data_IF_299309322508
#
_entry.id   IF_299309322508
#
_cell.length_a   1.000
_cell.length_b   1.000
_cell.length_c   1.000
_cell.angle_alpha   90.00
_cell.angle_beta   90.00
_cell.angle_gamma   90.00
#
_symmetry.space_group_name_H-M   'P 1'
#
loop_
_entity.id
_entity.type
_entity.pdbx_description
1 polymer ?
#
# COMPACT_ATOMS: atom_id res chain seq x y z
N UNK A 1 -34.16 -57.96 -17.80
CA UNK A 1 -32.99 -57.79 -18.38
C UNK A 1 -31.75 -58.14 -17.77
N UNK A 2 -31.14 -58.94 -18.98
CA UNK A 2 -29.91 -59.99 -18.15
C UNK A 2 -28.66 -58.81 -18.48
N UNK A 3 -27.90 -58.84 -17.65
CA UNK A 3 -26.37 -58.70 -18.34
C UNK A 3 -25.60 -59.44 -16.63
N UNK A 4 -24.65 -60.65 -16.79
CA UNK A 4 -23.98 -61.40 -15.73
C UNK A 4 -22.45 -60.83 -16.87
N UNK A 5 -21.45 -60.88 -15.72
CA UNK A 5 -20.04 -61.11 -15.75
C UNK A 5 -18.83 -60.57 -16.36
N UNK A 6 -18.19 -60.38 -16.03
CA UNK A 6 -16.50 -60.44 -15.76
C UNK A 6 -15.86 -60.16 -15.16
N UNK A 7 -14.87 -60.98 -14.87
CA UNK A 7 -13.91 -60.99 -13.50
C UNK A 7 -13.03 -61.51 -13.98
N UNK A 8 -11.44 -60.98 -13.84
CA UNK A 8 -10.70 -61.13 -14.39
C UNK A 8 -10.04 -60.52 -13.02
N UNK A 9 -9.13 -61.47 -11.99
CA UNK A 9 -7.88 -61.19 -11.20
C UNK A 9 -6.85 -61.93 -12.00
N UNK A 10 -5.52 -61.15 -11.95
CA UNK A 10 -4.24 -62.37 -11.83
C UNK A 10 -3.14 -61.39 -11.24
N UNK A 11 -2.47 -62.52 -10.52
CA UNK A 11 -1.66 -61.96 -9.30
C UNK A 11 0.13 -61.83 -10.16
N UNK A 12 0.55 -60.76 -9.88
CA UNK A 12 1.66 -60.95 -9.10
C UNK A 12 3.37 -61.46 -10.21
N UNK A 13 4.05 -60.20 -10.31
CA UNK A 13 5.20 -60.56 -10.30
C UNK A 13 6.07 -59.06 -9.88
N UNK A 14 7.07 -59.83 -8.41
CA UNK A 14 7.67 -58.82 -7.89
C UNK A 14 8.77 -58.60 -8.68
N UNK A 15 9.07 -56.92 -8.51
CA UNK A 15 10.57 -56.95 -8.78
C UNK A 15 11.44 -55.50 -8.08
N UNK A 16 11.96 -55.43 -7.36
CA UNK A 16 13.29 -54.30 -6.55
C UNK A 16 12.89 -53.45 -5.48
N UNK A 17 12.86 -53.97 -4.98
CA UNK A 17 13.23 -52.65 -3.65
C UNK A 17 15.19 -52.51 -3.81
N UNK A 18 15.26 -51.39 -4.23
CA UNK A 18 15.93 -50.07 -4.32
C UNK A 18 15.68 -49.41 -3.27
N UNK A 19 16.36 -49.21 -2.17
CA UNK A 19 16.93 -48.18 -0.94
C UNK A 19 17.08 -47.03 -1.43
N UNK A 20 16.74 -46.25 -2.23
CA UNK A 20 17.01 -44.91 -2.16
C UNK A 20 16.62 -43.91 -1.47
N UNK A 21 17.19 -43.73 -0.07
CA UNK A 21 16.72 -42.36 0.63
C UNK A 21 16.06 -41.02 0.05
N UNK A 22 15.26 -40.45 0.20
CA UNK A 22 15.03 -39.35 -0.11
C UNK A 22 15.98 -38.45 0.29
N UNK A 23 16.56 -37.65 0.03
CA UNK A 23 17.67 -36.57 0.05
C UNK A 23 16.71 -35.33 0.09
N UNK A 24 15.88 -35.13 1.43
CA UNK A 24 15.70 -33.98 1.23
C UNK A 24 16.56 -32.61 1.20
N UNK A 25 16.78 -32.22 0.04
CA UNK A 25 17.25 -30.66 -0.22
C UNK A 25 16.61 -29.57 0.73
N UNK A 26 17.03 -29.45 1.49
CA UNK A 26 15.89 -28.59 2.70
C UNK A 26 16.04 -27.20 2.44
N UNK A 27 17.34 -26.55 1.58
CA UNK A 27 17.61 -25.35 1.44
C UNK A 27 17.41 -25.40 -0.21
N UNK A 28 17.63 -26.50 -1.21
CA UNK A 28 16.81 -26.05 -2.61
C UNK A 28 18.18 -25.33 -3.35
N UNK A 29 19.60 -25.81 -3.16
CA UNK A 29 20.48 -25.25 -4.08
C UNK A 29 21.03 -26.49 -5.28
N UNK A 30 20.10 -27.46 -4.74
CA UNK A 30 20.56 -28.91 -5.87
C UNK A 30 22.07 -29.40 -5.52
N UNK A 31 22.64 -29.33 -4.16
CA UNK A 31 24.13 -30.00 -4.22
C UNK A 31 23.84 -31.12 -3.11
N UNK A 32 24.35 -32.17 -3.06
CA UNK A 32 24.00 -33.43 -2.36
C UNK A 32 25.42 -33.19 -1.17
N UNK A 33 24.41 -33.39 0.16
CA UNK A 33 24.60 -32.43 1.13
C UNK A 33 25.75 -33.35 2.13
N UNK A 34 26.60 -32.77 2.31
CA UNK A 34 28.16 -33.52 2.88
C UNK A 34 27.70 -33.22 4.77
N UNK A 35 27.44 -34.10 5.51
CA UNK A 35 27.10 -34.47 6.60
C UNK A 35 28.44 -34.12 7.56
N UNK A 36 29.17 -32.51 8.04
CA UNK A 36 30.40 -32.32 8.70
C UNK A 36 30.15 -31.32 8.84
N UNK A 37 29.58 -31.47 10.64
CA UNK A 37 30.25 -30.20 11.73
C UNK A 37 29.55 -28.57 11.23
N UNK A 38 28.58 -28.89 12.36
CA UNK A 38 28.21 -27.23 12.05
C UNK A 38 29.40 -26.25 12.55
N UNK A 39 29.47 -25.40 12.06
CA UNK A 39 30.21 -24.12 12.12
C UNK A 39 29.94 -23.14 13.32
N UNK A 40 30.46 -22.50 14.21
CA UNK A 40 30.33 -21.80 15.26
C UNK A 40 29.81 -20.50 15.10
N UNK A 41 29.68 -20.24 13.39
CA UNK A 41 29.41 -19.09 13.09
C UNK A 41 27.77 -19.21 11.94
N UNK A 42 27.26 -19.88 12.16
CA UNK A 42 25.87 -19.64 11.72
C UNK A 42 25.22 -18.45 12.32
N UNK A 43 26.02 -17.24 11.84
CA UNK A 43 24.86 -15.94 11.31
C UNK A 43 23.77 -17.00 10.91
N UNK A 44 22.41 -16.84 11.06
CA UNK A 44 21.68 -17.05 10.15
C UNK A 44 21.51 -15.89 9.37
N UNK A 45 21.79 -15.80 8.20
CA UNK A 45 21.98 -15.36 7.12
C UNK A 45 20.46 -14.59 6.96
N UNK A 46 19.76 -13.71 7.71
CA UNK A 46 18.07 -13.36 7.39
C UNK A 46 18.12 -13.96 5.41
N UNK A 47 17.12 -14.89 4.96
CA UNK A 47 17.15 -15.78 3.79
C UNK A 47 17.22 -14.70 3.23
N UNK A 48 18.11 -14.93 1.87
CA UNK A 48 18.64 -14.04 0.41
C UNK A 48 16.75 -14.23 -0.48
N UNK A 49 16.59 -12.47 -0.38
CA UNK A 49 16.01 -12.20 -1.08
C UNK A 49 14.84 -11.09 -0.88
N UNK A 50 15.01 -10.23 0.03
CA UNK A 50 13.87 -8.48 0.65
C UNK A 50 14.18 -7.81 -0.68
N UNK A 51 14.04 -8.03 -1.93
CA UNK A 51 14.02 -7.35 -2.50
C UNK A 51 13.31 -7.05 -3.70
N UNK A 52 12.33 -7.80 -3.40
CA UNK A 52 10.85 -8.28 -4.00
C UNK A 52 9.69 -8.06 -3.73
N UNK A 53 9.81 -7.39 -2.50
CA UNK A 53 8.59 -7.32 -1.40
C UNK A 53 8.55 -5.62 -1.23
N UNK A 54 7.70 -4.55 -2.19
CA UNK A 54 7.91 -2.96 -2.11
C UNK A 54 6.53 -2.64 -1.36
N UNK A 55 5.60 -3.22 -1.23
CA UNK A 55 4.26 -2.74 -0.63
C UNK A 55 4.25 -3.83 0.69
N UNK A 56 3.43 -3.15 1.20
CA UNK A 56 2.62 -3.48 2.60
C UNK A 56 1.06 -3.10 2.88
N UNK A 57 0.43 -4.10 3.65
CA UNK A 57 -1.00 -3.64 4.11
C UNK A 57 -1.70 -4.16 4.61
N UNK A 58 -3.05 -4.26 5.11
CA UNK A 58 -3.87 -5.16 5.91
C UNK A 58 -5.30 -5.64 5.28
N UNK A 59 -5.55 -6.72 5.36
CA UNK A 59 -7.07 -7.17 5.70
C UNK A 59 -7.87 -6.39 6.04
N UNK A 60 -9.37 -6.41 6.06
CA UNK A 60 -10.55 -6.62 7.00
C UNK A 60 -10.65 -7.13 8.06
N UNK A 61 -10.16 -8.34 7.85
CA UNK A 61 -10.25 -9.06 9.25
C UNK A 61 -8.88 -8.95 10.42
N UNK A 62 -7.70 -7.76 9.58
CA UNK A 62 -6.86 -7.43 10.69
C UNK A 62 -5.22 -8.03 10.15
N UNK A 63 -5.51 -9.05 9.55
CA UNK A 63 -4.02 -9.41 8.58
C UNK A 63 -3.22 -8.58 8.36
N UNK A 64 -1.77 -8.68 8.67
CA UNK A 64 -0.87 -7.60 7.68
C UNK A 64 -0.37 -8.82 6.71
N UNK A 65 -0.07 -7.79 5.66
CA UNK A 65 0.73 -8.85 4.71
C UNK A 65 1.94 -7.53 3.91
N UNK A 66 2.94 -8.37 3.11
CA UNK A 66 3.97 -7.72 2.19
C UNK A 66 3.33 -8.35 1.03
N UNK A 67 3.70 -7.46 0.07
CA UNK A 67 3.22 -7.84 -1.40
C UNK A 67 4.88 -7.35 -2.46
N UNK A 68 4.73 -7.91 -3.61
CA UNK A 68 5.63 -7.68 -4.37
C UNK A 68 4.80 -6.94 -5.51
N UNK A 69 4.98 -5.85 -5.87
CA UNK A 69 3.98 -5.33 -6.93
C UNK A 69 4.54 -5.73 -8.28
N UNK A 70 5.39 -6.17 -8.57
CA UNK A 70 6.34 -6.98 -9.80
C UNK A 70 5.83 -8.32 -10.04
N UNK A 71 5.08 -9.08 -9.36
CA UNK A 71 4.82 -10.16 -9.43
C UNK A 71 3.29 -10.39 -9.47
N UNK A 72 2.80 -9.20 -7.94
CA UNK A 72 1.80 -9.17 -7.67
C UNK A 72 0.94 -10.58 -6.35
N UNK A 73 2.15 -11.24 -6.09
CA UNK A 73 2.19 -12.06 -5.20
C UNK A 73 2.64 -11.54 -3.83
N UNK A 74 1.74 -11.70 -2.48
CA UNK A 74 2.16 -11.42 -0.89
C UNK A 74 2.62 -12.56 -0.32
N UNK A 75 3.04 -12.44 0.84
CA UNK A 75 2.94 -13.48 2.05
C UNK A 75 2.36 -12.55 3.56
N UNK A 76 1.98 -13.55 4.37
CA UNK A 76 1.44 -13.22 5.77
C UNK A 76 2.54 -12.47 6.47
N UNK A 77 2.52 -11.25 7.06
CA UNK A 77 3.30 -10.75 8.08
C UNK A 77 2.92 -11.52 9.24
N UNK A 78 1.75 -11.35 9.97
CA UNK A 78 1.20 -11.25 10.79
C UNK A 78 -0.05 -10.91 11.25
N UNK A 79 -1.09 -11.02 12.50
CA UNK A 79 -2.09 -10.21 12.61
C UNK A 79 -1.42 -8.94 13.56
N UNK A 80 -2.12 -8.03 12.87
CA UNK A 80 -1.53 -6.22 13.01
C UNK A 80 -2.21 -6.12 14.30
N UNK A 81 -3.19 -6.69 14.98
CA UNK A 81 -3.25 -6.34 16.70
C UNK A 81 -4.97 -5.60 16.32
N UNK A 82 -5.14 -5.51 15.69
CA UNK A 82 -6.12 -4.36 14.93
C UNK A 82 -7.43 -4.82 13.98
N UNK A 83 -8.47 -4.43 14.25
CA UNK A 83 -9.36 -5.00 12.66
C UNK A 83 -10.16 -3.90 11.80
N UNK A 84 -11.16 -4.63 11.06
CA UNK A 84 -11.88 -3.52 9.89
C UNK A 84 -11.06 -2.48 9.03
N UNK A 85 -9.50 -3.00 9.47
CA UNK A 85 -8.72 -1.64 8.25
C UNK A 85 -9.51 -2.46 7.09
N UNK A 86 -9.03 -0.85 6.31
CA UNK A 86 -10.41 -0.86 5.34
C UNK A 86 -9.15 0.17 3.87
N UNK A 87 -8.61 1.25 4.72
CA UNK A 87 -8.13 2.00 4.04
C UNK A 87 -6.27 2.33 4.22
N UNK A 88 -5.39 2.36 3.26
CA UNK A 88 -4.20 3.01 2.94
C UNK A 88 -3.94 4.37 2.46
N UNK A 89 -2.78 4.60 3.16
CA UNK A 89 -2.05 5.65 2.46
C UNK A 89 -0.35 5.65 3.25
N UNK A 90 0.63 6.34 2.15
CA UNK A 90 2.01 6.10 2.57
C UNK A 90 2.13 6.69 3.75
N UNK A 91 2.51 6.99 4.75
CA UNK A 91 3.13 7.82 5.40
C UNK A 91 4.20 9.05 4.87
N UNK A 92 4.70 8.42 4.07
CA UNK A 92 5.99 9.19 3.70
C UNK A 92 7.40 8.68 4.23
N UNK A 93 7.23 7.91 5.13
CA UNK A 93 8.56 7.30 5.93
C UNK A 93 8.77 5.75 6.18
N UNK A 94 8.23 5.37 5.13
CA UNK A 94 8.53 3.71 4.77
C UNK A 94 7.61 2.78 5.62
N UNK A 95 6.79 3.56 6.69
CA UNK A 95 5.53 2.91 6.79
C UNK A 95 4.51 3.53 5.88
N UNK A 96 3.30 2.80 6.89
CA UNK A 96 1.94 2.96 6.14
C UNK A 96 0.93 3.18 7.21
N UNK A 97 0.01 4.45 6.81
CA UNK A 97 -1.15 5.05 7.41
C UNK A 97 -2.69 3.55 7.21
N UNK A 98 -2.89 2.80 7.88
CA UNK A 98 -4.20 2.63 8.21
C UNK A 98 -5.39 3.05 8.58
N UNK A 99 -7.07 3.17 7.95
CA UNK A 99 -8.08 3.31 8.81
C UNK A 99 -8.87 1.99 8.34
N UNK A 100 -10.09 2.47 8.68
CA UNK A 100 -11.59 2.03 8.91
C UNK A 100 -12.62 2.17 9.72
N UNK A 101 -13.34 1.04 10.09
CA UNK A 101 -13.92 1.27 11.17
C UNK A 101 -13.47 1.53 12.66
N UNK A 102 -14.00 2.43 13.38
CA UNK A 102 -13.69 3.02 15.00
C UNK A 102 -12.60 3.85 14.79
N UNK A 103 -12.55 4.99 14.10
CA UNK A 103 -12.08 6.37 13.94
C UNK A 103 -11.13 6.21 15.14
N UNK A 104 -9.85 5.48 14.48
CA UNK A 104 -8.50 5.42 14.88
C UNK A 104 -7.64 5.19 13.34
N UNK A 105 -6.54 6.16 13.29
CA UNK A 105 -5.39 6.08 12.44
C UNK A 105 -4.22 5.48 13.09
N UNK A 106 -4.17 4.12 11.99
CA UNK A 106 -3.09 3.26 12.57
C UNK A 106 -1.54 3.46 11.92
N UNK A 107 -0.57 3.25 12.56
CA UNK A 107 0.45 2.80 11.32
C UNK A 107 1.14 1.66 11.52
N UNK A 108 0.70 0.61 10.16
CA UNK A 108 1.73 -0.19 10.18
C UNK A 108 2.94 -0.36 10.41
N UNK A 109 3.94 -1.18 10.79
CA UNK A 109 5.22 -1.67 10.93
C UNK A 109 4.71 -3.15 9.92
N UNK A 110 5.87 -2.62 8.36
CA UNK A 110 5.74 -3.54 7.77
C UNK A 110 6.98 -4.31 8.10
N UNK A 111 7.82 -4.34 8.78
CA UNK A 111 8.78 -5.57 9.25
C UNK A 111 7.99 -6.68 10.09
N UNK A 112 7.12 -5.99 10.93
CA UNK A 112 6.39 -7.03 11.93
C UNK A 112 4.78 -6.89 11.57
N UNK A 113 4.46 -6.45 10.58
CA UNK A 113 2.84 -6.20 10.46
C UNK A 113 1.97 -5.46 11.44
N UNK A 114 2.63 -5.28 12.92
CA UNK A 114 2.15 -5.12 14.00
C UNK A 114 1.60 -3.36 13.55
N UNK A 115 0.38 -3.40 14.49
CA UNK A 115 -0.52 -2.01 13.94
C UNK A 115 -0.26 -0.82 15.34
N UNK A 116 0.11 0.11 15.10
CA UNK A 116 0.32 0.99 16.39
C UNK A 116 -0.34 2.26 16.15
N UNK A 117 -1.76 3.24 17.06
CA UNK A 117 -2.12 3.84 16.84
C UNK A 117 -1.38 5.15 16.64
N UNK A 118 -1.68 5.99 15.98
CA UNK A 118 -1.15 7.35 15.20
C UNK A 118 -1.92 8.42 15.79
N UNK A 119 -3.67 8.40 15.83
CA UNK A 119 -4.48 9.26 16.37
C UNK A 119 -5.73 8.40 16.82
N UNK A 120 -6.69 9.28 16.82
CA UNK A 120 -7.66 9.19 17.02
C UNK A 120 -8.30 10.07 15.87
N UNK A 121 -9.70 9.55 15.59
CA UNK A 121 -10.04 10.28 14.02
C UNK A 121 -11.38 10.56 14.19
N UNK A 122 -12.14 11.79 13.79
CA UNK A 122 -13.41 11.64 14.05
C UNK A 122 -14.39 10.93 13.23
N UNK A 123 -13.77 10.13 12.19
CA UNK A 123 -14.57 9.80 10.94
C UNK A 123 -14.93 8.09 11.65
N UNK A 124 -16.14 7.69 11.00
CA UNK A 124 -17.01 6.49 11.74
C UNK A 124 -16.27 5.72 10.77
N UNK A 125 -16.47 5.44 9.43
CA UNK A 125 -15.67 4.94 8.77
C UNK A 125 -15.08 5.38 7.16
N UNK A 126 -13.86 4.78 7.23
CA UNK A 126 -12.65 5.09 6.43
C UNK A 126 -12.55 4.33 5.17
N UNK A 127 -13.00 4.57 4.00
CA UNK A 127 -12.79 3.44 2.89
C UNK A 127 -11.83 4.00 2.15
N UNK A 128 -10.48 5.08 2.15
CA UNK A 128 -10.04 5.17 1.24
C UNK A 128 -9.30 6.17 2.28
N UNK A 129 -7.69 6.34 1.62
CA UNK A 129 -6.82 7.10 2.15
C UNK A 129 -5.40 7.66 1.30
N UNK A 130 -5.55 8.94 1.55
CA UNK A 130 -4.14 9.22 -0.06
C UNK A 130 -3.92 10.60 0.75
N UNK A 131 -2.06 10.24 0.83
CA UNK A 131 -0.67 11.26 1.22
C UNK A 131 -1.14 12.16 0.34
N UNK A 132 -1.23 13.53 0.40
CA UNK A 132 -0.59 13.90 -0.88
C UNK A 132 0.88 14.65 -0.57
N UNK A 133 1.37 15.41 -2.31
CA UNK A 133 2.73 15.42 -2.16
C UNK A 133 3.52 16.56 -1.20
N UNK A 134 2.20 17.54 -0.72
CA UNK A 134 2.56 18.45 0.62
C UNK A 134 2.21 17.90 1.53
N UNK A 135 1.95 16.37 1.90
CA UNK A 135 2.19 16.08 3.19
C UNK A 135 0.75 15.41 4.25
N UNK A 136 -0.41 16.31 3.47
CA UNK A 136 -1.78 16.33 3.97
C UNK A 136 -2.81 15.15 3.58
N UNK A 137 -3.12 14.74 4.31
CA UNK A 137 -4.20 13.40 4.36
C UNK A 137 -5.53 13.82 4.31
N UNK A 138 -5.75 12.78 2.73
CA UNK A 138 -7.08 12.62 2.79
C UNK A 138 -8.25 11.43 2.88
N UNK A 139 -9.34 11.59 3.10
CA UNK A 139 -9.75 10.07 3.45
C UNK A 139 -11.29 10.33 3.01
N UNK A 140 -11.65 9.34 2.39
CA UNK A 140 -13.13 8.77 2.02
C UNK A 140 -14.03 8.40 3.46
N UNK A 141 -14.96 9.07 3.24
CA UNK A 141 -15.67 9.16 4.51
C UNK A 141 -16.90 8.12 4.21
N UNK A 142 -17.73 7.37 4.81
CA UNK A 142 -18.91 6.10 4.50
C UNK A 142 -19.71 7.10 5.48
N UNK A 143 -20.96 7.64 4.79
CA UNK A 143 -21.53 8.32 5.88
C UNK A 143 -22.89 7.52 5.93
N UNK A 144 -23.19 6.44 5.65
CA UNK A 144 -24.49 5.56 5.39
C UNK A 144 -24.41 5.01 3.77
N UNK A 145 -24.34 3.39 4.04
CA UNK A 145 -24.29 2.79 2.99
C UNK A 145 -25.56 2.95 1.83
N UNK A 146 -24.56 3.15 0.56
CA UNK A 146 -25.70 3.50 -0.35
C UNK A 146 -25.80 5.04 -0.29
N UNK A 147 -25.60 5.94 0.26
CA UNK A 147 -24.94 7.46 0.06
C UNK A 147 -24.17 7.82 -0.60
N UNK A 148 -24.24 9.00 -1.22
CA UNK A 148 -22.50 9.36 -1.46
C UNK A 148 -21.62 9.43 -0.62
N UNK A 149 -20.41 9.25 -1.00
CA UNK A 149 -19.09 9.24 0.04
C UNK A 149 -19.10 11.02 0.75
N UNK A 150 -18.06 11.20 1.37
CA UNK A 150 -17.73 12.47 1.54
C UNK A 150 -16.31 12.41 1.44
N UNK A 151 -15.73 13.44 1.11
CA UNK A 151 -13.97 13.85 1.27
C UNK A 151 -13.89 14.69 2.11
N UNK A 152 -12.86 13.70 3.32
CA UNK A 152 -12.51 14.86 4.20
C UNK A 152 -10.97 14.93 4.30
N UNK A 153 -10.07 15.86 4.65
CA UNK A 153 -9.12 16.35 4.95
C UNK A 153 -8.34 15.74 6.38
N UNK A 154 -7.63 15.05 6.65
CA UNK A 154 -7.29 14.88 8.07
C UNK A 154 -5.38 15.44 8.60
N UNK A 155 -5.38 16.17 9.95
CA UNK A 155 -3.75 16.48 10.03
C UNK A 155 -3.69 14.62 10.92
N UNK A 156 -3.03 14.08 10.49
CA UNK A 156 -2.50 13.25 10.74
C UNK A 156 -1.58 13.20 12.34
N UNK A 157 -1.46 13.92 12.75
CA UNK A 157 -0.91 14.24 14.22
C UNK A 157 -1.81 14.41 15.33
N UNK A 158 -2.81 15.10 14.88
CA UNK A 158 -3.86 15.61 15.69
C UNK A 158 -5.12 14.80 15.51
N UNK A 159 -5.10 14.00 14.23
CA UNK A 159 -6.85 13.09 14.00
C UNK A 159 -7.42 14.54 13.77
N UNK A 160 -7.71 15.50 13.97
CA UNK A 160 -8.67 16.30 13.20
C UNK A 160 -9.19 16.18 11.93
N UNK A 161 -10.52 16.19 11.31
CA UNK A 161 -10.92 15.73 10.26
C UNK A 161 -11.37 17.01 9.55
N UNK A 162 -11.03 17.60 8.36
CA UNK A 162 -11.86 18.87 8.23
C UNK A 162 -12.69 18.15 6.74
N UNK A 163 -14.39 18.17 6.55
CA UNK A 163 -15.38 17.81 5.37
C UNK A 163 -14.58 18.73 4.53
N UNK A 164 -14.39 18.28 3.08
CA UNK A 164 -13.95 18.88 1.95
C UNK A 164 -15.64 19.10 1.17
N UNK A 165 -16.37 17.90 0.99
CA UNK A 165 -17.50 18.17 0.04
C UNK A 165 -17.46 16.29 -0.08
N UNK A 166 -19.05 16.29 -0.63
CA UNK A 166 -19.60 15.36 -1.16
C UNK A 166 -19.22 14.28 -2.88
N UNK A 167 -18.65 13.31 -2.63
CA UNK A 167 -17.97 12.57 -3.68
C UNK A 167 -19.14 12.41 -4.98
N UNK A 168 -20.21 12.92 -4.72
CA UNK A 168 -21.32 12.53 -5.07
C UNK A 168 -21.29 11.03 -5.91
N UNK A 169 -20.54 10.59 -5.74
CA UNK A 169 -20.68 8.39 -6.11
C UNK A 169 -21.06 7.66 -4.15
N UNK A 170 -21.56 6.77 -4.72
CA UNK A 170 -21.70 5.87 -3.36
C UNK A 170 -20.90 4.95 -3.84
N UNK A 171 -20.05 4.24 -2.81
CA UNK A 171 -19.41 3.04 -2.84
C UNK A 171 -17.52 3.49 -2.77
N UNK A 172 -17.21 4.56 -3.07
CA UNK A 172 -15.42 4.83 -3.45
C UNK A 172 -14.70 4.33 -2.26
N UNK A 173 -13.73 2.91 -2.91
CA UNK A 173 -13.27 2.80 -1.85
C UNK A 173 -11.63 3.01 -3.03
N UNK A 174 -10.86 2.46 -1.86
CA UNK A 174 -9.04 3.15 -2.14
C UNK A 174 -9.52 4.57 -2.72
N UNK A 175 -7.74 5.41 -2.62
CA UNK A 175 -7.65 6.35 -2.64
C UNK A 175 -6.17 6.59 -3.02
N UNK A 176 -5.59 7.39 -3.95
CA UNK A 176 -4.10 7.70 -3.96
C UNK A 176 -3.82 8.94 -4.79
N UNK A 177 -3.05 9.73 -4.52
CA UNK A 177 -1.94 10.70 -5.64
C UNK A 177 -1.36 9.87 -6.25
N UNK A 178 -1.54 10.16 -7.28
CA UNK A 178 -0.44 9.87 -8.17
C UNK A 178 0.16 11.06 -8.91
N UNK A 179 1.38 11.87 -8.90
CA UNK A 179 1.43 13.38 -9.24
C UNK A 179 0.45 14.36 -7.84
N UNK A 180 0.06 14.85 -9.07
CA UNK A 180 -0.57 16.12 -8.15
C UNK A 180 -2.38 15.53 -8.12
N UNK A 181 -2.38 14.64 -8.92
CA UNK A 181 -3.68 14.12 -9.66
C UNK A 181 -4.16 13.14 -7.98
N UNK A 182 -5.44 13.59 -7.45
CA UNK A 182 -6.01 12.32 -6.50
C UNK A 182 -6.53 11.66 -7.50
N UNK A 183 -6.44 10.11 -6.78
CA UNK A 183 -7.49 9.37 -8.04
C UNK A 183 -8.30 8.87 -7.10
N UNK A 184 -9.42 7.86 -7.09
CA UNK A 184 -10.53 7.47 -6.39
C UNK A 184 -10.67 6.09 -7.29
N UNK A 185 -11.06 4.71 -6.35
CA UNK A 185 -12.19 3.83 -6.90
C UNK A 185 -13.19 3.78 -6.87
N UNK A 186 -14.27 3.84 -7.63
CA UNK A 186 -15.94 3.66 -7.39
C UNK A 186 -16.26 2.42 -7.63
N UNK A 187 -16.65 1.23 -6.46
CA UNK A 187 -17.17 -0.27 -6.55
C UNK A 187 -18.95 0.16 -6.70
N UNK A 188 -18.92 1.61 -6.61
CA UNK A 188 -20.85 1.44 -6.49
C UNK A 188 -21.16 0.72 -5.22
N UNK A 189 -22.65 0.98 -4.67
CA UNK A 189 -23.32 0.80 -3.97
C UNK A 189 -23.30 -0.52 -3.36
N UNK A 190 -21.94 -1.48 -3.35
CA UNK A 190 -21.37 -2.62 -2.93
C UNK A 190 -21.90 -3.98 -3.70
N UNK A 191 -22.34 -3.95 -4.89
CA UNK A 191 -22.53 -4.65 -5.48
C UNK A 191 -21.43 -4.89 -7.04
N UNK A 192 -20.21 -3.99 -6.52
CA UNK A 192 -19.22 -4.27 -7.36
C UNK A 192 -19.16 -3.34 -8.78
N UNK A 193 -20.42 -2.58 -9.11
CA UNK A 193 -20.56 -2.24 -10.59
C UNK A 193 -20.36 -0.29 -9.64
N UNK A 194 -19.72 0.01 -10.04
CA UNK A 194 -19.53 1.74 -9.83
C UNK A 194 -18.68 2.49 -11.20
N UNK A 195 -18.47 3.49 -11.14
CA UNK A 195 -17.65 4.06 -12.14
C UNK A 195 -15.73 3.42 -12.45
N UNK A 196 -15.74 2.53 -11.56
CA UNK A 196 -14.55 2.34 -11.82
C UNK A 196 -13.25 3.71 -11.36
N UNK A 197 -12.60 3.93 -11.71
CA UNK A 197 -11.36 4.82 -11.81
C UNK A 197 -11.79 6.39 -11.87
N UNK A 198 -11.68 7.00 -10.70
CA UNK A 198 -12.41 8.26 -11.00
C UNK A 198 -10.79 9.28 -10.63
N UNK A 199 -11.01 10.85 -11.14
CA UNK A 199 -10.22 11.85 -10.69
C UNK A 199 -11.02 12.27 -9.61
N UNK A 200 -10.40 13.27 -8.65
CA UNK A 200 -10.84 13.90 -7.13
C UNK A 200 -10.20 15.46 -6.96
N UNK A 201 -11.30 16.25 -7.19
CA UNK A 201 -11.34 18.07 -6.98
C UNK A 201 -10.59 17.66 -5.30
N UNK A 202 -10.10 18.15 -4.75
CA UNK A 202 -9.53 18.48 -3.82
C UNK A 202 -9.98 19.64 -3.19
N UNK A 203 -10.79 20.69 -3.50
CA UNK A 203 -11.25 21.18 -2.78
C UNK A 203 -12.53 21.13 -2.76
N UNK A 204 -13.35 20.88 -3.66
CA UNK A 204 -14.38 20.74 -3.48
C UNK A 204 -15.43 19.06 -3.65
N UNK A 205 -14.41 18.14 -3.73
CA UNK A 205 -14.66 16.59 -3.77
C UNK A 205 -15.39 16.28 -5.29
N UNK A 206 -15.76 17.10 -6.07
CA UNK A 206 -15.64 16.69 -7.44
C UNK A 206 -15.45 15.82 -8.03
N UNK A 207 -15.57 14.43 -8.67
CA UNK A 207 -15.07 13.22 -9.61
C UNK A 207 -15.73 13.49 -10.74
N UNK A 208 -14.54 13.07 -11.35
CA UNK A 208 -14.90 12.80 -13.08
C UNK A 208 -14.71 11.43 -13.28
N UNK A 209 -14.97 11.02 -14.10
CA UNK A 209 -15.09 9.59 -14.46
C UNK A 209 -13.61 9.82 -15.39
N UNK A 210 -12.63 8.75 -15.53
CA UNK A 210 -11.69 8.75 -15.98
C UNK A 210 -11.84 7.68 -17.75
N UNK A 211 -12.94 6.89 -17.26
CA UNK A 211 -13.10 6.02 -18.74
C UNK A 211 -15.16 6.08 -18.76
N UNK A 212 -14.99 7.50 -19.00
CA UNK A 212 -16.66 7.62 -19.80
C UNK A 212 -17.43 7.08 -20.61
N UNK A 213 -16.68 6.02 -21.68
CA UNK A 213 -17.14 5.50 -23.09
C UNK A 213 -16.63 4.55 -22.89
N UNK A 214 -15.69 3.78 -21.80
CA UNK A 214 -16.02 2.11 -21.71
C UNK A 214 -16.92 0.98 -20.72
N UNK A 215 -17.57 0.44 -21.49
CA UNK A 215 -18.45 -0.48 -21.10
C UNK A 215 -17.51 -1.32 -20.12
N UNK A 216 -16.56 -1.48 -20.05
CA UNK A 216 -15.62 -1.81 -19.11
C UNK A 216 -16.29 -2.08 -17.80
N UNK A 217 -16.78 -3.32 -17.63
CA UNK A 217 -17.10 -3.80 -16.49
C UNK A 217 -16.40 -3.58 -15.07
N UNK A 218 -15.48 -2.52 -14.27
CA UNK A 218 -14.95 -2.51 -13.32
C UNK A 218 -14.22 -4.21 -12.56
N UNK A 219 -13.77 -4.34 -12.60
CA UNK A 219 -13.22 -5.71 -11.91
C UNK A 219 -13.83 -5.65 -10.51
N UNK A 220 -14.74 -6.44 -10.31
CA UNK A 220 -15.69 -6.98 -8.77
C UNK A 220 -14.37 -6.52 -7.93
N UNK A 221 -14.71 -5.68 -7.31
CA UNK A 221 -13.79 -5.54 -6.15
C UNK A 221 -12.16 -5.22 -5.80
N UNK A 222 -11.20 -4.58 -6.78
CA UNK A 222 -10.65 -3.42 -6.29
C UNK A 222 -11.43 -2.99 -5.33
N UNK A 223 -10.43 -2.74 -3.95
CA UNK A 223 -11.04 -2.05 -2.74
C UNK A 223 -10.06 -1.08 -2.56
N UNK A 224 -8.64 -1.25 -2.64
CA UNK A 224 -7.50 -0.40 -2.39
C UNK A 224 -7.22 0.36 -4.06
N UNK A 225 -6.37 1.06 -4.07
CA UNK A 225 -5.42 2.13 -5.01
C UNK A 225 -4.30 2.58 -4.28
N UNK A 226 -2.97 2.64 -5.12
CA UNK A 226 -2.00 3.59 -4.45
C UNK A 226 -1.58 3.43 -5.54
N UNK A 227 -0.16 4.15 -5.66
CA UNK A 227 0.64 4.89 -7.13
C UNK A 227 1.80 4.26 -6.88
N UNK A 228 2.46 3.81 -7.93
CA UNK A 228 3.56 2.92 -7.80
C UNK A 228 4.62 4.07 -8.28
N UNK A 229 5.73 3.88 -8.11
CA UNK A 229 7.38 4.60 -8.46
C UNK A 229 7.00 4.83 -10.21
N UNK A 230 6.30 3.96 -11.11
CA UNK A 230 6.24 3.93 -12.29
C UNK A 230 5.67 4.39 -13.01
N UNK A 231 4.82 5.65 -11.80
CA UNK A 231 3.93 6.52 -12.22
C UNK A 231 2.44 6.09 -12.68
N UNK A 232 2.07 4.56 -12.26
CA UNK A 232 0.60 4.01 -12.41
C UNK A 232 0.17 3.73 -11.28
N UNK A 233 -1.17 3.29 -10.95
CA UNK A 233 -1.84 2.66 -10.15
C UNK A 233 -1.78 1.25 -9.69
N UNK A 234 -1.91 0.86 -8.46
CA UNK A 234 -2.37 -0.48 -8.32
C UNK A 234 -3.00 -0.95 -7.46
N UNK A 235 -4.01 -1.79 -8.25
CA UNK A 235 -5.41 -1.69 -7.66
C UNK A 235 -5.75 -3.18 -6.93
N UNK A 236 -6.65 -3.30 -6.08
CA UNK A 236 -6.98 -4.65 -5.88
C UNK A 236 -7.75 -5.04 -4.37
N UNK A 237 -7.56 -6.18 -4.38
CA UNK A 237 -8.14 -7.14 -2.92
C UNK A 237 -7.98 -8.44 -2.50
N UNK A 238 -8.09 -9.55 -3.26
CA UNK A 238 -7.32 -10.85 -3.18
C UNK A 238 -6.53 -11.13 -4.44
N UNK A 239 -6.39 -10.31 -5.52
CA UNK A 239 -5.69 -9.90 -6.56
C UNK A 239 -5.05 -8.93 -7.16
N UNK A 240 -3.98 -8.53 -7.51
CA UNK A 240 -3.53 -7.41 -7.85
C UNK A 240 -3.14 -7.21 -9.47
N UNK A 241 -3.97 -5.58 -10.00
CA UNK A 241 -3.99 -5.08 -10.86
C UNK A 241 -3.20 -3.51 -10.89
N UNK A 242 -2.36 -3.58 -12.13
CA UNK A 242 -2.07 -2.56 -12.61
C UNK A 242 -3.12 -1.03 -13.45
N UNK A 243 -3.13 -0.36 -13.03
CA UNK A 243 -4.55 0.70 -13.55
C UNK A 243 -3.60 1.59 -14.22
N UNK A 244 -4.33 1.81 -15.37
CA UNK A 244 -3.55 3.10 -16.28
C UNK A 244 -4.60 4.61 -15.72
N UNK A 245 -3.95 5.50 -15.46
CA UNK A 245 -3.91 6.69 -14.94
C UNK A 245 -4.85 7.45 -16.21
N UNK A 246 -4.83 7.60 -17.34
CA UNK A 246 -5.41 8.03 -18.64
C UNK A 246 -6.94 7.14 -19.22
N UNK A 247 -6.73 5.98 -18.88
CA UNK A 247 -7.49 5.04 -19.52
C UNK A 247 -8.32 4.13 -18.52
N UNK A 248 -8.56 3.98 -17.43
CA UNK A 248 -8.77 3.17 -16.52
C UNK A 248 -8.49 1.88 -16.81
N UNK A 249 -7.61 1.40 -18.12
CA UNK A 249 -7.46 -0.06 -17.95
C UNK A 249 -6.40 -0.67 -17.07
N UNK A 250 -7.35 -2.10 -16.94
CA UNK A 250 -6.31 -2.91 -15.57
C UNK A 250 -6.08 -4.08 -15.95
N UNK A 251 -4.42 -4.23 -15.87
CA UNK A 251 -3.87 -5.40 -16.29
C UNK A 251 -3.66 -6.30 -15.34
N UNK A 252 -4.25 -7.83 -14.93
CA UNK A 252 -3.87 -8.47 -14.02
C UNK A 252 -2.08 -8.42 -13.85
N UNK A 253 -1.47 -8.36 -12.51
CA UNK A 253 -0.28 -8.29 -12.12
C UNK A 253 -0.05 -10.01 -11.67
N UNK A 254 -1.24 -10.44 -10.84
CA UNK A 254 -1.21 -11.76 -10.25
C UNK A 254 -1.97 -11.82 -9.09
N UNK A 255 -1.45 -12.72 -8.19
CA UNK A 255 -2.44 -12.96 -7.32
C UNK A 255 -1.68 -13.97 -6.32
N UNK A 256 -2.00 -14.07 -4.96
CA UNK A 256 -1.89 -15.82 -4.46
C UNK A 256 -1.44 -14.92 -2.54
N UNK A 257 -0.96 -15.82 -2.07
CA UNK A 257 -0.63 -15.30 -0.40
C UNK A 257 -1.41 -14.06 0.30
N UNK A 258 -2.16 -13.67 0.06
CA UNK A 258 -3.35 -12.21 0.85
C UNK A 258 -4.46 -12.73 0.01
N UNK A 259 -5.74 -12.74 0.82
CA UNK A 259 -7.40 -12.54 0.59
C UNK A 259 -7.77 -10.91 1.23
N UNK A 260 -9.05 -10.56 0.69
CA UNK A 260 -9.67 -9.32 1.43
C UNK A 260 -8.88 -8.00 1.96
N UNK A 261 -7.56 -8.13 1.23
CA UNK A 261 -6.81 -6.89 1.26
C UNK A 261 -7.48 -5.29 1.38
N UNK A 262 -8.03 -4.55 1.99
CA UNK A 262 -8.79 -3.08 1.57
C UNK A 262 -7.54 -2.04 2.09
N UNK A 263 -6.60 -2.28 2.40
CA UNK A 263 -5.21 -1.04 1.75
C UNK A 263 -4.15 -1.86 1.80
N UNK A 264 -3.70 -1.18 1.12
CA UNK A 264 -1.79 -1.58 0.72
C UNK A 264 -1.39 -0.36 0.11
N UNK A 265 0.21 -0.21 0.39
CA UNK A 265 0.79 1.21 -0.48
C UNK A 265 2.45 0.42 -0.55
N UNK A 266 3.08 1.24 -1.38
CA UNK A 266 4.08 1.40 -1.53
C UNK A 266 5.25 1.52 -0.29
N UNK A 267 6.26 0.91 0.30
CA UNK A 267 6.65 1.36 1.38
C UNK A 267 7.39 2.59 0.73
N UNK A 268 7.69 2.73 -0.46
CA UNK A 268 8.54 4.01 -1.10
C UNK A 268 7.57 5.44 -1.87
N UNK A 269 6.54 5.25 -1.99
CA UNK A 269 5.77 5.61 -2.71
C UNK A 269 6.41 7.25 -2.97
N UNK A 270 6.60 7.52 -4.38
CA UNK A 270 7.72 8.70 -5.16
C UNK A 270 8.74 8.04 -5.67
N UNK A 271 9.18 6.71 -5.44
CA UNK A 271 10.66 6.47 -6.19
C UNK A 271 11.32 6.80 -5.16
N UNK A 272 12.78 5.96 -4.75
CA UNK A 272 13.75 6.76 -4.12
C UNK A 272 13.98 8.07 -4.11
N UNK A 273 14.09 9.11 -3.57
CA UNK A 273 14.27 10.66 -3.42
C UNK A 273 14.76 11.14 -2.47
N UNK A 274 15.42 12.19 -2.46
CA UNK A 274 16.89 12.78 -1.47
C UNK A 274 15.68 12.78 -0.15
N UNK A 275 16.26 12.44 0.51
CA UNK A 275 16.01 12.46 2.42
C UNK A 275 16.92 13.12 3.00
N UNK A 276 16.70 14.35 3.74
CA UNK A 276 17.23 15.07 4.54
C UNK A 276 16.92 15.44 6.11
N UNK A 277 17.84 15.15 6.85
CA UNK A 277 17.35 15.76 7.79
C UNK A 277 17.61 16.78 8.10
N UNK A 278 16.51 17.97 8.58
CA UNK A 278 15.94 19.31 9.12
C UNK A 278 17.48 19.86 9.83
N UNK A 279 18.67 21.04 9.46
CA UNK A 279 19.47 21.05 10.28
C UNK A 279 18.90 22.50 11.10
N UNK A 280 18.40 23.26 9.65
CA UNK A 280 17.53 24.68 10.50
C UNK A 280 16.46 24.63 9.90
N UNK A 281 15.27 25.23 10.59
CA UNK A 281 13.53 25.41 9.69
C UNK A 281 13.77 26.75 10.38
N UNK A 282 13.32 27.79 9.71
CA UNK A 282 13.11 28.90 9.47
C UNK A 282 10.99 29.51 9.13
N UNK A 283 10.50 29.55 9.97
CA UNK A 283 8.96 30.47 9.64
C UNK A 283 9.12 31.57 9.05
N UNK A 284 9.04 31.94 8.03
CA UNK A 284 8.29 33.42 7.65
C UNK A 284 7.24 33.52 6.58
N UNK A 285 6.72 35.27 6.82
CA UNK A 285 5.55 35.57 6.18
C UNK A 285 4.38 35.00 6.90
N UNK A 286 4.34 34.90 7.97
CA UNK A 286 2.85 35.07 8.82
C UNK A 286 3.10 33.25 9.35
N UNK A 287 3.98 32.46 8.72
CA UNK A 287 3.62 31.19 8.82
C UNK A 287 4.18 30.85 10.66
N UNK A 288 3.35 29.79 11.11
CA UNK A 288 3.13 29.75 12.21
C UNK A 288 3.90 28.62 12.91
N UNK A 289 3.84 27.45 12.00
CA UNK A 289 4.42 25.80 12.05
C UNK A 289 5.71 25.48 10.74
N UNK A 290 6.82 25.08 11.19
CA UNK A 290 7.44 24.45 10.16
C UNK A 290 8.13 23.24 10.12
N UNK A 291 8.12 22.60 9.46
CA UNK A 291 8.70 20.82 9.77
C UNK A 291 10.23 21.52 10.37
N UNK A 292 10.39 20.46 12.14
CA UNK A 292 10.78 21.18 13.45
C UNK A 292 12.64 20.56 13.01
N UNK A 293 13.24 21.33 13.37
CA UNK A 293 14.71 20.70 12.98
C UNK A 293 14.67 19.61 14.07
N UNK A 294 15.83 18.36 13.19
CA UNK A 294 15.76 17.36 13.57
C UNK A 294 15.03 16.01 12.70
N UNK A 295 14.14 16.88 11.77
CA UNK A 295 12.56 15.82 11.36
C UNK A 295 13.31 15.29 10.37
N UNK A 296 12.94 14.48 9.43
CA UNK A 296 13.25 14.16 8.13
C UNK A 296 12.60 14.79 7.22
N UNK A 297 13.04 15.41 5.95
CA UNK A 297 12.17 16.17 4.94
C UNK A 297 12.49 15.14 3.58
N UNK A 298 11.81 15.65 2.53
CA UNK A 298 11.90 14.27 1.40
C UNK A 298 11.76 15.67 0.32
N UNK A 299 12.43 15.17 -1.02
CA UNK A 299 12.21 16.22 -1.80
C UNK A 299 11.83 15.55 -2.94
N UNK A 300 11.36 16.43 -3.78
CA UNK A 300 11.11 15.69 -5.39
C UNK A 300 11.82 15.28 -6.08
N UNK A 301 13.45 15.57 -6.00
CA UNK A 301 14.48 14.99 -6.61
C UNK A 301 14.69 13.43 -6.41
N UNK A 302 14.22 12.38 -7.34
CA UNK A 302 15.19 11.35 -7.45
C UNK A 302 16.01 11.03 -7.74
N UNK A 303 16.60 10.25 -6.95
CA UNK A 303 18.34 9.47 -6.81
C UNK A 303 17.85 7.94 -6.61
N UNK A 304 19.29 6.98 -7.40
CA UNK A 304 19.42 6.17 -7.19
C UNK A 304 20.65 5.45 -6.14
N UNK A 305 20.91 6.42 -5.61
CA UNK A 305 22.07 6.34 -4.34
C UNK A 305 21.85 8.37 -3.52
N UNK A 306 22.20 7.95 -2.50
CA UNK A 306 22.63 9.03 -1.15
C UNK A 306 23.23 10.40 -2.13
N UNK A 307 24.11 9.61 -2.62
CA UNK A 307 25.36 10.53 -3.75
C UNK A 307 24.74 11.81 -4.82
N UNK A 308 23.69 11.00 -5.41
CA UNK A 308 23.17 11.73 -6.08
C UNK A 308 21.89 13.22 -5.56
N UNK A 309 22.11 12.40 -4.39
CA UNK A 309 21.61 13.61 -3.60
C UNK A 309 22.47 14.68 -3.14
N UNK A 310 21.44 16.08 -3.14
CA UNK A 310 22.55 17.69 -2.75
C UNK A 310 22.99 17.35 -1.32
N UNK A 311 24.16 17.09 -1.11
CA UNK A 311 24.78 17.31 0.38
C UNK A 311 24.05 17.64 1.37
N UNK A 312 23.88 18.92 0.79
CA UNK A 312 22.80 20.01 1.71
C UNK A 312 21.52 20.61 0.87
N UNK A 313 20.33 20.22 1.58
CA UNK A 313 19.02 20.90 0.92
C UNK A 313 19.22 22.06 1.83
N UNK A 314 18.87 23.07 1.05
CA UNK A 314 18.63 24.77 0.58
C UNK A 314 17.41 24.88 0.28
N UNK A 315 16.24 25.13 0.82
CA UNK A 315 14.70 24.57 -0.05
C UNK A 315 14.01 25.89 0.75
N UNK A 316 12.79 26.38 0.01
CA UNK A 316 11.66 27.04 0.72
C UNK A 316 10.59 26.46 0.33
N UNK A 317 9.65 25.69 1.65
CA UNK A 317 8.25 25.26 1.03
C UNK A 317 7.44 26.41 1.66
N UNK A 318 5.71 26.08 1.34
CA UNK A 318 4.91 26.75 1.57
C UNK A 318 4.38 26.05 3.44
N UNK A 319 3.80 27.09 3.84
CA UNK A 319 4.00 26.65 5.37
C UNK A 319 2.82 25.55 5.22
N UNK A 320 3.14 24.89 5.86
CA UNK A 320 2.09 23.23 6.22
C UNK A 320 0.70 23.82 6.61
N UNK A 321 0.61 24.87 7.76
CA UNK A 321 -0.62 25.52 8.09
C UNK A 321 -1.57 26.80 8.23
N UNK A 322 -1.08 27.07 6.88
CA UNK A 322 -1.87 28.20 6.50
C UNK A 322 -0.38 29.71 5.59
N UNK A 323 -0.98 30.30 5.83
CA UNK A 323 0.01 31.37 5.15
C UNK A 323 1.64 31.63 5.72
N UNK A 324 2.43 31.68 4.36
CA UNK A 324 3.18 31.75 4.42
C UNK A 324 4.68 30.91 4.40
N UNK A 325 5.64 31.13 4.36
CA UNK A 325 6.84 30.04 4.03
C UNK A 325 7.66 29.65 4.87
N UNK A 326 8.41 28.12 5.19
CA UNK A 326 9.51 28.22 5.68
C UNK A 326 10.35 27.97 5.15
N UNK A 327 11.46 28.44 5.37
CA UNK A 327 13.48 27.96 4.92
C UNK A 327 13.69 26.93 5.55
N UNK A 328 13.74 26.07 5.05
CA UNK A 328 14.96 24.73 5.40
C UNK A 328 15.92 24.51 4.71
N UNK A 329 16.82 24.03 5.48
CA UNK A 329 18.20 23.44 5.58
C UNK A 329 18.46 22.35 6.20
N UNK A 330 18.48 21.32 5.59
CA UNK A 330 19.14 19.83 5.79
C UNK A 330 20.29 19.17 5.24
N UNK A 331 20.59 17.91 5.80
CA UNK A 331 22.00 17.45 5.45
C UNK A 331 21.04 16.07 4.90
N UNK A 332 21.72 15.56 3.37
CA UNK A 332 21.11 14.03 2.88
C UNK A 332 21.45 13.24 3.94
N UNK A 333 20.46 12.19 3.59
CA UNK A 333 20.07 11.34 4.52
C UNK A 333 20.15 9.89 4.35
N UNK A 334 19.35 9.96 3.46
CA UNK A 334 19.27 8.80 2.52
C UNK A 334 18.52 8.87 1.05
N UNK A 335 18.68 7.83 0.16
CA UNK A 335 18.20 7.70 -0.96
C UNK A 335 16.84 7.11 -0.91
N UNK A 336 15.49 7.48 -0.79
CA UNK A 336 14.82 6.28 -0.48
C UNK A 336 12.96 7.15 -0.39
#
# INVERSE_FOLDING_TARGET
MLFVWCIAALAGAAVANVGGGVIIDPDGDGLPGVAGGVPSDLTIDPAPGVSAEDMAGGAWAGTAYAFDSSTGVGRVLGPSGTQTLNASAPTGDGEIYMAGRGGTLWIIDPSTGLARAAAGITLADVRGLALSPSGKVFAVNEIAFGQPDELHAIDPQSGNSVRIGSMGLPGVQGLAFCGDTLYAYDIGPGNGIGQGLVTVDVNNAQTTDVDPNQNSSPQIGIQTISCGPDGKLYGGRSEMYRIDTVTADEELVGSGGYSDVRGWDFLEAGGPVCRYTIKKSRAKRGCETCPPKGSSYRTEGQCEDVKDCNKKLKTTIACPDGNGICKLKGKAESCS
#
